data_IF_436624504441
#
_entry.id   IF_436624504441
#
_cell.length_a   1.000
_cell.length_b   1.000
_cell.length_c   1.000
_cell.angle_alpha   90.00
_cell.angle_beta   90.00
_cell.angle_gamma   90.00
#
_symmetry.space_group_name_H-M   'P 1'
#
loop_
_entity.id
_entity.type
_entity.pdbx_description
1 polymer ?
#
# COMPACT_ATOMS: atom_id res chain seq x y z
N UNK A 1 -49.50 -10.07 -4.39
CA UNK A 1 -48.17 -10.63 -5.15
C UNK A 1 -47.66 -9.57 -6.33
N UNK A 2 -46.23 -8.76 -6.06
CA UNK A 2 -45.26 -9.84 -6.51
C UNK A 2 -44.35 -8.68 -5.52
N UNK A 3 -43.44 -9.51 -4.75
CA UNK A 3 -42.47 -9.08 -4.13
C UNK A 3 -41.34 -8.52 -4.43
N UNK A 4 -40.81 -7.40 -4.11
CA UNK A 4 -39.76 -6.47 -4.77
C UNK A 4 -38.85 -6.76 -3.70
N UNK A 5 -38.14 -7.75 -3.58
CA UNK A 5 -37.13 -8.31 -2.69
C UNK A 5 -36.10 -7.86 -3.53
N UNK A 6 -35.32 -6.98 -3.18
CA UNK A 6 -33.86 -6.29 -3.54
C UNK A 6 -33.21 -5.40 -3.20
N UNK A 7 -33.00 -5.54 -1.57
CA UNK A 7 -32.19 -5.10 -0.64
C UNK A 7 -30.74 -6.21 -0.53
N UNK A 8 -30.21 -5.99 -1.84
CA UNK A 8 -28.49 -6.33 -1.47
C UNK A 8 -27.76 -5.84 -1.21
N UNK A 9 -27.83 -5.80 -0.07
CA UNK A 9 -26.86 -5.15 1.05
C UNK A 9 -25.74 -6.31 0.93
N UNK A 10 -25.14 -6.34 -0.24
CA UNK A 10 -23.68 -6.44 -0.26
C UNK A 10 -22.68 -6.18 1.11
N UNK A 11 -22.40 -6.51 2.11
CA UNK A 11 -21.20 -5.71 2.81
C UNK A 11 -20.28 -6.49 2.55
N UNK A 12 -19.43 -6.05 1.74
CA UNK A 12 -17.79 -6.69 1.17
C UNK A 12 -17.09 -6.55 2.32
N UNK A 13 -17.10 -7.21 2.92
CA UNK A 13 -16.29 -7.05 4.37
C UNK A 13 -14.62 -7.22 3.41
N UNK A 14 -14.43 -5.82 3.48
CA UNK A 14 -12.59 -6.33 2.97
C UNK A 14 -11.77 -6.54 4.28
N UNK A 15 -12.03 -7.61 4.60
CA UNK A 15 -11.27 -8.17 5.65
C UNK A 15 -9.69 -7.92 4.96
N UNK A 16 -8.97 -6.91 5.32
CA UNK A 16 -7.86 -6.99 5.02
C UNK A 16 -6.94 -8.05 5.78
N UNK A 17 -6.74 -8.67 5.79
CA UNK A 17 -6.44 -10.05 6.35
C UNK A 17 -4.35 -9.29 5.70
N UNK A 18 -3.76 -9.30 6.97
CA UNK A 18 -2.37 -9.26 6.83
C UNK A 18 -1.79 -10.19 6.27
N UNK A 19 -1.74 -10.34 5.33
CA UNK A 19 -0.88 -11.26 4.37
C UNK A 19 0.04 -10.65 4.49
N UNK A 20 1.50 -11.34 4.27
CA UNK A 20 3.05 -10.54 4.03
C UNK A 20 2.72 -9.98 2.62
N UNK A 21 2.55 -8.67 2.57
CA UNK A 21 2.59 -8.44 1.28
C UNK A 21 3.79 -8.04 0.78
N UNK A 22 3.91 -8.66 -0.63
CA UNK A 22 5.13 -8.37 -1.44
C UNK A 22 5.89 -7.13 -1.70
N UNK A 23 6.81 -6.42 -1.46
CA UNK A 23 7.15 -5.02 -1.13
C UNK A 23 6.56 -4.19 -2.90
N UNK A 24 7.06 -5.35 -3.35
CA UNK A 24 6.26 -4.80 -5.07
C UNK A 24 4.70 -4.25 -5.26
N UNK A 25 4.25 -4.94 -4.35
CA UNK A 25 2.60 -4.51 -4.81
C UNK A 25 2.57 -3.14 -3.85
N UNK A 26 2.87 -3.60 -2.05
CA UNK A 26 2.96 -1.85 -1.14
C UNK A 26 3.44 -0.86 -1.70
N UNK A 27 4.63 -1.44 -2.82
CA UNK A 27 5.27 -0.33 -3.71
C UNK A 27 4.48 0.74 -4.65
N UNK A 28 3.50 0.15 -4.97
CA UNK A 28 2.62 -0.05 -6.00
C UNK A 28 1.76 1.15 -5.46
N UNK A 29 0.76 0.14 -4.67
CA UNK A 29 -0.12 1.01 -3.62
C UNK A 29 0.13 2.46 -3.21
N UNK A 30 1.76 2.95 -2.55
CA UNK A 30 2.05 3.58 -2.07
C UNK A 30 2.33 4.80 -3.39
N UNK A 31 2.93 4.30 -4.44
CA UNK A 31 3.37 5.30 -5.65
C UNK A 31 1.74 5.82 -5.83
N UNK A 32 0.61 5.13 -6.25
CA UNK A 32 -0.53 5.87 -6.47
C UNK A 32 -0.89 6.63 -5.71
N UNK A 33 -0.92 6.19 -3.98
CA UNK A 33 -1.38 7.31 -3.28
C UNK A 33 -0.63 8.45 -3.54
N UNK A 34 0.90 8.72 -3.26
CA UNK A 34 1.77 9.68 -3.53
C UNK A 34 1.56 10.78 -4.49
N UNK A 35 1.12 10.03 -5.90
CA UNK A 35 0.72 10.33 -6.91
C UNK A 35 -0.56 10.89 -7.08
N UNK A 36 -1.65 10.43 -6.48
CA UNK A 36 -3.14 11.06 -6.10
C UNK A 36 -3.50 12.11 -5.31
N UNK A 37 -1.99 12.21 -4.04
CA UNK A 37 -1.40 13.52 -3.74
C UNK A 37 -1.59 14.83 -4.50
N UNK A 38 -0.79 14.40 -5.64
CA UNK A 38 -0.03 15.90 -6.88
C UNK A 38 1.04 15.97 -6.94
N UNK A 39 2.37 14.57 -6.06
CA UNK A 39 3.26 14.87 -6.24
C UNK A 39 3.91 14.36 -7.55
N UNK A 40 4.65 15.31 -7.68
CA UNK A 40 6.00 14.60 -8.97
C UNK A 40 6.97 14.20 -8.83
N UNK A 41 7.65 13.45 -9.46
CA UNK A 41 8.93 13.23 -9.47
C UNK A 41 9.48 12.65 -8.55
N UNK A 42 9.53 11.43 -7.74
CA UNK A 42 9.95 10.43 -7.05
C UNK A 42 9.92 9.30 -7.40
N UNK A 43 11.08 8.89 -6.60
CA UNK A 43 11.26 7.30 -6.35
C UNK A 43 10.76 6.43 -5.28
N UNK A 44 10.63 5.14 -5.38
CA UNK A 44 10.55 4.18 -4.58
C UNK A 44 11.46 2.93 -4.06
N UNK A 45 12.63 3.42 -3.65
CA UNK A 45 13.19 2.14 -3.20
C UNK A 45 13.27 1.05 -2.43
N UNK A 46 13.26 0.15 -2.10
CA UNK A 46 13.18 -1.29 -1.19
C UNK A 46 14.53 -1.82 -0.33
N UNK A 47 14.85 -1.28 0.35
CA UNK A 47 15.93 -1.43 1.40
C UNK A 47 15.77 -2.72 2.44
N UNK A 48 16.69 -3.15 3.20
CA UNK A 48 16.52 -4.17 4.25
C UNK A 48 16.14 -3.30 5.69
N UNK A 49 15.27 -4.15 6.08
CA UNK A 49 14.88 -3.01 7.56
C UNK A 49 15.88 -2.75 8.39
N UNK A 50 16.70 -3.47 8.23
CA UNK A 50 18.03 -2.98 9.31
C UNK A 50 19.01 -2.26 9.06
N UNK A 51 19.20 -1.90 7.41
CA UNK A 51 19.76 -0.80 7.40
C UNK A 51 19.80 0.67 7.16
N UNK A 52 20.20 1.43 7.91
CA UNK A 52 20.14 2.80 8.57
C UNK A 52 20.08 3.73 7.30
N UNK A 53 19.03 4.45 6.96
CA UNK A 53 19.04 5.27 6.31
C UNK A 53 18.40 6.45 6.29
N UNK A 54 18.64 7.44 6.52
CA UNK A 54 18.59 9.03 6.43
C UNK A 54 16.82 9.56 5.61
N UNK A 55 16.84 8.60 4.86
CA UNK A 55 15.74 9.41 4.06
C UNK A 55 14.35 8.59 4.63
N UNK A 56 13.35 9.21 3.88
CA UNK A 56 11.65 8.89 4.80
C UNK A 56 11.30 7.82 3.96
N UNK A 57 11.29 6.86 5.36
CA UNK A 57 10.00 5.43 5.41
C UNK A 57 9.31 5.40 5.29
N UNK A 58 8.29 5.26 4.17
CA UNK A 58 6.80 5.44 3.34
C UNK A 58 6.07 4.04 3.62
N UNK A 59 6.53 2.92 3.90
CA UNK A 59 5.87 1.72 4.51
C UNK A 59 7.03 0.48 4.61
N UNK A 60 6.50 -0.70 5.26
CA UNK A 60 7.26 -1.82 5.58
C UNK A 60 6.61 -2.85 4.71
N UNK A 61 7.67 -4.19 4.16
CA UNK A 61 6.90 -5.37 3.55
C UNK A 61 7.49 -6.69 3.67
N UNK A 62 6.93 -7.81 3.13
CA UNK A 62 7.71 -8.90 3.25
C UNK A 62 7.78 -9.36 5.30
N UNK A 63 6.84 -8.60 5.83
CA UNK A 63 6.96 -9.11 7.27
C UNK A 63 7.94 -8.24 7.84
N UNK A 64 8.14 -7.48 7.51
CA UNK A 64 9.03 -6.54 8.51
C UNK A 64 10.32 -6.20 8.22
N UNK A 65 10.76 -7.22 7.24
CA UNK A 65 12.27 -7.56 6.53
C UNK A 65 12.87 -6.24 5.67
N UNK A 66 11.81 -5.23 5.56
CA UNK A 66 11.95 -4.24 4.02
C UNK A 66 11.33 -3.66 4.11
N UNK A 67 11.85 -2.43 4.14
CA UNK A 67 11.15 -1.01 3.88
C UNK A 67 11.30 0.29 2.92
N UNK A 68 9.91 0.42 2.30
CA UNK A 68 10.05 1.31 0.92
C UNK A 68 10.64 2.82 1.31
N UNK A 69 11.77 3.12 1.06
CA UNK A 69 11.98 4.56 1.20
C UNK A 69 11.68 5.23 0.26
N UNK A 70 11.31 6.68 0.43
CA UNK A 70 11.34 7.93 -0.71
C UNK A 70 12.01 8.60 -0.80
N UNK A 71 12.45 8.59 -2.01
CA UNK A 71 13.08 9.84 -2.85
C UNK A 71 12.92 10.91 -3.26
N UNK A 72 13.15 11.61 -3.27
CA UNK A 72 12.87 12.94 -4.00
C UNK A 72 13.37 13.36 -5.11
N UNK A 73 13.05 13.78 -6.57
CA UNK A 73 14.04 14.12 -7.33
C UNK A 73 13.64 15.34 -7.94
#
# INVERSE_FOLDING_TARGET
>A
MKRLLLLSAALVLAAEAHAIKPCEELKSEISEKIAANGVAAYTLEIIDADQDDPRKVVGTCDGGTKKIVYVRN
#
